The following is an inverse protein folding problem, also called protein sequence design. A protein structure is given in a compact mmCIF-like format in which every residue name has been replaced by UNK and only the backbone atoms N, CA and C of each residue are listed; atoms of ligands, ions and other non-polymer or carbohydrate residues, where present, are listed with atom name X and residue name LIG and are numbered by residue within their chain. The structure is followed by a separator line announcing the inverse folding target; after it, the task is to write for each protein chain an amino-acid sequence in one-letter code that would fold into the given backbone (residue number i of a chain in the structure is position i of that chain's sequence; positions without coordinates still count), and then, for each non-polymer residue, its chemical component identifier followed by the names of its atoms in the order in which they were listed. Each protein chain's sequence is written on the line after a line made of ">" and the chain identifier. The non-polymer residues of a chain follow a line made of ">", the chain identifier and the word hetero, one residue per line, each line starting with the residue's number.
data_IF_596163078635
#
_entry.id   IF_596163078635
#
_cell.length_a   1.000
_cell.length_b   1.000
_cell.length_c   1.000
_cell.angle_alpha   90.00
_cell.angle_beta   90.00
_cell.angle_gamma   90.00
#
_symmetry.space_group_name_H-M   'P 1'
#
loop_
_entity.id
_entity.type
_entity.pdbx_description
1 polymer ?
#
# COMPACT_ATOMS: atom_id res chain seq x y z
N UNK A 1 9.39 -1.32 9.10
CA UNK A 1 10.13 -0.34 8.27
C UNK A 1 9.18 0.44 8.50
N UNK A 2 9.19 1.95 8.81
CA UNK A 2 8.39 3.13 9.03
C UNK A 2 7.91 3.07 7.63
N UNK A 3 6.83 3.82 7.01
CA UNK A 3 6.14 4.19 6.14
C UNK A 3 5.51 2.72 5.07
N UNK A 4 5.61 1.45 5.94
CA UNK A 4 5.36 0.45 5.02
C UNK A 4 4.09 -0.37 6.30
N UNK A 5 3.31 -0.90 5.33
CA UNK A 5 1.89 -1.48 6.53
C UNK A 5 2.06 -2.81 5.36
N UNK A 6 1.42 -4.04 6.03
CA UNK A 6 0.50 -5.04 5.58
C UNK A 6 -0.68 -4.77 5.57
N UNK A 7 -1.42 -4.95 4.83
CA UNK A 7 -2.57 -4.25 4.92
C UNK A 7 -3.69 -5.75 4.55
N UNK A 8 -2.55 -7.04 4.13
CA UNK A 8 -3.27 -8.30 3.75
C UNK A 8 -2.69 -9.31 3.89
N UNK A 9 -3.37 -10.62 4.69
CA UNK A 9 -2.04 -11.41 5.12
C UNK A 9 -3.09 -13.13 4.75
N UNK A 10 -2.88 -13.51 4.25
CA UNK A 10 -3.47 -15.12 3.82
C UNK A 10 -2.91 -16.15 3.53
N UNK A 11 -3.41 -17.17 4.51
CA UNK A 11 -3.27 -18.72 3.81
C UNK A 11 -3.98 -19.86 2.50
N UNK A 12 -4.95 -18.54 2.29
CA UNK A 12 -5.90 -18.86 1.34
C UNK A 12 -5.67 -18.95 0.43
N UNK A 13 -5.25 -17.76 -0.17
CA UNK A 13 -5.07 -17.40 -1.76
C UNK A 13 -3.85 -17.10 -1.92
N UNK A 14 -3.35 -17.56 -3.61
CA UNK A 14 -1.91 -17.59 -3.58
C UNK A 14 -1.07 -15.99 -3.27
N UNK A 15 -1.94 -15.19 -3.50
CA UNK A 15 -1.40 -13.73 -2.66
C UNK A 15 -1.59 -14.08 -1.72
N UNK A 16 -0.26 -14.19 -0.72
CA UNK A 16 -0.12 -14.51 0.64
C UNK A 16 -0.66 -13.30 1.20
N UNK A 17 0.22 -12.43 0.48
CA UNK A 17 0.63 -10.73 1.35
C UNK A 17 0.50 -9.60 0.45
N UNK A 18 -0.01 -8.19 1.03
CA UNK A 18 -0.17 -7.11 0.26
C UNK A 18 0.50 -6.06 1.60
N UNK A 19 1.46 -5.56 0.64
CA UNK A 19 2.30 -4.40 1.68
C UNK A 19 1.97 -3.14 0.94
N UNK A 20 1.83 -1.80 2.11
CA UNK A 20 1.71 -0.55 1.11
C UNK A 20 2.88 -0.10 1.46
N UNK A 21 3.44 0.66 0.44
CA UNK A 21 4.53 1.88 0.68
C UNK A 21 4.11 3.26 0.30
N UNK A 22 4.52 4.37 1.70
CA UNK A 22 4.43 5.04 1.22
C UNK A 22 5.35 6.20 0.94
N UNK A 23 5.34 6.69 -0.06
CA UNK A 23 6.61 6.98 -0.75
C UNK A 23 7.10 6.67 -1.92
N UNK A 24 7.62 7.01 -2.87
CA UNK A 24 8.60 6.29 -3.70
C UNK A 24 10.55 5.40 -3.61
N UNK A 25 10.94 6.70 -2.19
CA UNK A 25 12.13 5.88 -2.15
C UNK A 25 12.02 4.63 -1.04
N UNK A 26 10.22 4.55 -0.34
CA UNK A 26 10.36 3.83 0.68
C UNK A 26 9.99 2.68 0.21
N UNK A 27 9.52 2.71 -1.15
CA UNK A 27 8.98 1.57 -1.82
C UNK A 27 10.35 0.86 -2.88
N UNK A 28 10.65 1.64 -3.46
CA UNK A 28 12.25 0.99 -3.97
C UNK A 28 13.33 0.57 -2.82
N UNK A 29 13.35 1.00 -1.50
CA UNK A 29 14.27 0.27 -0.64
C UNK A 29 13.27 -1.09 0.09
N UNK A 30 12.34 -0.94 0.06
CA UNK A 30 11.88 -2.07 0.58
C UNK A 30 11.65 -3.04 -0.29
N UNK A 31 10.98 -2.74 -1.45
CA UNK A 31 11.26 -4.22 -2.45
C UNK A 31 12.08 -4.26 -2.98
N UNK A 32 13.62 -3.76 -3.21
CA UNK A 32 14.39 -4.22 -3.29
C UNK A 32 15.65 -4.97 -2.66
N UNK A 33 15.37 -4.55 -1.54
CA UNK A 33 15.53 -5.41 -0.17
C UNK A 33 14.79 -6.71 0.20
N UNK A 34 13.68 -6.42 0.35
CA UNK A 34 12.70 -7.88 -0.03
C UNK A 34 12.50 -8.82 -0.94
N UNK A 35 12.54 -8.22 -1.89
CA UNK A 35 12.18 -9.28 -3.67
C UNK A 35 13.60 -8.82 -4.32
N UNK A 36 14.79 -8.48 -3.54
CA UNK A 36 16.03 -8.52 -4.16
C UNK A 36 16.37 -8.09 -6.14
N UNK A 37 15.44 -7.38 -5.99
CA UNK A 37 15.01 -6.50 -7.45
C UNK A 37 15.98 -4.94 -7.33
N UNK A 38 15.41 -4.20 -8.37
CA UNK A 38 16.18 -3.20 -8.93
C UNK A 38 14.87 -2.38 -9.43
N UNK A 39 13.84 -2.00 -8.68
CA UNK A 39 12.28 -1.24 -8.42
C UNK A 39 13.12 -0.28 -8.80
N UNK A 40 12.33 0.27 -10.39
CA UNK A 40 12.47 1.91 -10.96
C UNK A 40 11.77 2.45 -9.74
N UNK A 41 11.85 3.81 -9.78
CA UNK A 41 11.37 5.06 -9.08
C UNK A 41 9.77 5.18 -9.75
N UNK A 42 8.75 5.56 -8.77
CA UNK A 42 7.32 5.55 -9.27
C UNK A 42 7.02 6.92 -10.38
N UNK A 43 6.95 6.82 -11.34
CA UNK A 43 7.16 7.66 -12.29
C UNK A 43 5.48 8.29 -12.50
N UNK A 44 4.38 7.81 -11.87
CA UNK A 44 2.69 7.84 -11.68
C UNK A 44 2.64 8.14 -10.39
N UNK A 45 1.75 8.97 -9.51
CA UNK A 45 1.11 8.52 -8.40
C UNK A 45 1.09 7.10 -7.60
N UNK A 46 1.04 6.30 -8.11
CA UNK A 46 1.38 4.97 -7.82
C UNK A 46 1.65 3.78 -8.62
N UNK A 47 2.17 2.69 -8.03
CA UNK A 47 2.46 1.77 -8.36
C UNK A 47 2.35 0.61 -8.12
N UNK A 48 1.89 -0.90 -8.39
CA UNK A 48 1.41 -2.05 -7.82
C UNK A 48 2.07 -3.08 -8.89
N UNK A 49 2.97 -3.99 -7.97
CA UNK A 49 3.82 -5.38 -8.60
C UNK A 49 3.86 -6.25 -7.64
N UNK A 50 3.31 -7.82 -8.60
CA UNK A 50 3.17 -8.86 -8.12
C UNK A 50 4.73 -9.62 -8.12
N UNK A 51 4.88 -10.42 -7.19
CA UNK A 51 6.12 -10.69 -6.73
C UNK A 51 6.09 -12.34 -6.45
N UNK A 52 6.22 -13.23 -7.21
CA UNK A 52 6.75 -14.94 -7.12
C UNK A 52 7.31 -14.86 -6.05
N UNK A 53 7.24 -15.44 -5.05
CA UNK A 53 7.95 -15.93 -3.76
C UNK A 53 8.79 -17.42 -3.87
N UNK A 54 8.62 -17.61 -5.19
CA UNK A 54 9.29 -18.83 -5.81
C UNK A 54 8.96 -20.49 -4.34
N UNK A 55 8.08 -20.52 -3.56
CA UNK A 55 7.61 -21.53 -2.95
C UNK A 55 5.87 -21.68 -3.18
N UNK A 56 5.07 -21.51 -4.41
CA UNK A 56 4.04 -21.16 -5.04
C UNK A 56 3.04 -20.15 -4.41
N UNK A 57 3.57 -19.33 -3.39
CA UNK A 57 3.22 -17.77 -3.12
C UNK A 57 2.92 -16.75 -3.89
N UNK A 58 2.35 -15.58 -3.77
CA UNK A 58 2.76 -14.76 -4.25
C UNK A 58 2.60 -13.19 -3.46
N UNK A 59 3.43 -11.95 -3.61
CA UNK A 59 3.34 -10.83 -2.90
C UNK A 59 3.09 -10.08 -3.80
N UNK A 60 2.09 -8.89 -3.19
CA UNK A 60 1.46 -8.04 -3.91
C UNK A 60 2.11 -6.38 -3.26
N UNK A 61 3.14 -5.94 -4.07
CA UNK A 61 3.65 -4.57 -2.82
C UNK A 61 3.51 -2.85 -3.90
N UNK A 62 2.64 -2.54 -2.82
CA UNK A 62 2.16 -1.16 -3.51
C UNK A 62 3.16 -0.04 -3.06
N UNK A 63 3.13 0.93 -3.91
CA UNK A 63 3.63 2.34 -3.66
C UNK A 63 2.65 3.36 -4.00
N UNK A 64 2.78 4.30 -3.25
CA UNK A 64 2.08 5.36 -3.52
C UNK A 64 2.69 6.80 -3.33
N UNK A 65 3.18 7.50 -4.38
CA UNK A 65 3.61 9.07 -3.87
C UNK A 65 3.09 9.90 -3.01
N UNK A 66 4.25 10.43 -2.37
CA UNK A 66 3.72 11.16 -1.18
C UNK A 66 2.90 12.59 -1.61
N UNK A 67 1.51 12.39 -1.50
CA UNK A 67 1.02 13.64 -1.91
C UNK A 67 0.31 14.34 -0.05
N UNK A 68 0.31 15.87 -0.36
CA UNK A 68 0.16 16.47 0.87
C UNK A 68 -1.62 16.50 0.99
N UNK A 69 -2.07 16.55 -0.27
CA UNK A 69 -3.68 16.45 -0.43
C UNK A 69 -4.26 15.10 0.14
N UNK A 70 -4.84 14.54 0.82
CA UNK A 70 -5.36 13.56 1.17
C UNK A 70 -6.63 13.12 -0.01
N UNK A 71 -7.68 14.20 -0.56
CA UNK A 71 -8.19 12.86 -1.43
C UNK A 71 -7.35 12.27 -2.59
N UNK A 72 -6.57 13.01 -2.66
CA UNK A 72 -5.42 12.30 -4.01
C UNK A 72 -4.74 11.03 -3.49
N UNK A 73 -4.35 11.17 -2.58
CA UNK A 73 -3.48 9.87 -1.19
C UNK A 73 -4.67 8.31 -1.41
N UNK A 74 -5.75 8.83 -0.89
CA UNK A 74 -7.17 8.06 -0.83
C UNK A 74 -7.34 7.54 -2.21
N UNK A 75 -7.25 8.45 -3.22
CA UNK A 75 -7.71 8.13 -4.73
C UNK A 75 -7.05 6.94 -5.35
N UNK A 76 -5.23 7.56 -5.10
CA UNK A 76 -4.29 6.43 -5.22
C UNK A 76 -4.28 5.29 -4.69
N UNK A 77 -4.71 5.19 -3.71
CA UNK A 77 -4.52 4.40 -2.50
C UNK A 77 -5.81 2.88 -2.77
N UNK A 78 -6.83 3.98 -3.45
CA UNK A 78 -7.99 3.19 -3.66
C UNK A 78 -7.49 2.35 -5.39
N UNK A 79 -6.85 3.36 -5.95
CA UNK A 79 -6.55 2.61 -7.21
C UNK A 79 -5.39 1.30 -6.95
N UNK A 80 -4.65 1.11 -6.28
CA UNK A 80 -3.73 0.21 -6.25
C UNK A 80 -4.01 -0.73 -5.34
N UNK A 81 -4.86 -0.77 -4.81
CA UNK A 81 -5.19 -1.69 -3.92
C UNK A 81 -6.57 -2.80 -4.89
N UNK A 82 -6.69 -1.66 -5.87
CA UNK A 82 -8.19 -2.33 -6.71
C UNK A 82 -7.07 -3.62 -7.60
N UNK A 83 -5.44 -3.07 -8.13
CA UNK A 83 -4.86 -4.18 -8.75
C UNK A 83 -4.59 -5.23 -7.65
N UNK A 84 -4.14 -5.21 -6.64
CA UNK A 84 -4.13 -6.03 -5.57
C UNK A 84 -5.13 -7.06 -5.70
N UNK A 85 -6.16 -6.71 -5.57
CA UNK A 85 -7.62 -7.41 -5.58
C UNK A 85 -7.50 -8.39 -6.95
N UNK A 86 -7.34 -7.62 -7.79
CA UNK A 86 -7.20 -8.28 -9.10
C UNK A 86 -6.11 -9.62 -9.27
N UNK A 87 -5.21 -9.37 -8.84
CA UNK A 87 -4.06 -10.89 -8.77
C UNK A 87 -4.87 -11.06 -7.81
N UNK A 88 -4.98 -11.29 -6.57
CA UNK A 88 -5.73 -12.30 -5.90
C UNK A 88 -6.64 -13.25 -5.79
N UNK A 89 -7.48 -12.35 -7.10
CA UNK A 89 -8.80 -13.27 -7.43
C UNK A 89 -8.19 -14.16 -8.62
N UNK A 90 -7.52 -13.42 -9.65
CA UNK A 90 -6.88 -14.50 -10.54
C UNK A 90 -5.93 -15.70 -10.72
N UNK A 91 -5.24 -15.75 -9.23
CA UNK A 91 -4.51 -16.51 -8.83
C UNK A 91 -5.22 -17.70 -8.24
N UNK A 92 -6.07 -17.65 -8.00
CA UNK A 92 -7.35 -18.52 -6.81
C UNK A 92 -8.63 -18.94 -7.43
N UNK A 93 -8.80 -18.43 -8.64
CA UNK A 93 -10.51 -18.59 -9.06
C UNK A 93 -11.64 -18.59 -8.46
N UNK A 94 -10.96 -17.54 -7.73
CA UNK A 94 -12.52 -16.92 -6.22
C UNK A 94 -13.58 -16.50 -6.79
N UNK A 95 -14.77 -16.65 -6.90
CA UNK A 95 -16.43 -16.46 -7.49
C UNK A 95 -17.04 -15.54 -6.58
N UNK A 96 -16.38 -16.12 -5.48
CA UNK A 96 -17.47 -15.89 -3.69
C UNK A 96 -17.30 -14.83 -3.86
N UNK A 97 -18.75 -13.85 -3.93
CA UNK A 97 -18.94 -12.03 -4.15
C UNK A 97 -18.80 -11.60 -2.22
N UNK A 98 -19.05 -12.67 -1.73
CA UNK A 98 -19.22 -12.21 0.24
C UNK A 98 -17.61 -12.08 0.50
N UNK A 99 -16.53 -12.87 0.24
CA UNK A 99 -14.64 -13.21 0.29
C UNK A 99 -14.51 -11.99 -0.30
N UNK A 100 -14.99 -12.04 -1.42
CA UNK A 100 -14.31 -10.29 -2.30
C UNK A 100 -14.56 -8.92 -1.32
N UNK A 101 -16.27 -9.31 -0.87
CA UNK A 101 -15.89 -7.60 -0.42
C UNK A 101 -15.74 -7.94 0.94
N UNK A 102 -15.18 -9.12 1.75
CA UNK A 102 -15.10 -9.02 2.97
C UNK A 102 -13.35 -8.49 2.24
N UNK A 103 -12.59 -9.64 1.91
CA UNK A 103 -11.36 -8.94 1.55
C UNK A 103 -10.76 -7.48 1.02
N UNK A 104 -11.88 -6.94 0.46
CA UNK A 104 -11.37 -5.08 0.21
C UNK A 104 -11.63 -4.48 1.33
N UNK A 105 -13.12 -4.87 2.18
CA UNK A 105 -13.26 -3.97 2.98
C UNK A 105 -11.87 -4.19 4.47
N UNK A 106 -11.51 -5.07 4.61
CA UNK A 106 -10.11 -5.47 5.56
C UNK A 106 -8.59 -4.42 4.67
N UNK A 107 -8.55 -4.47 3.35
CA UNK A 107 -7.15 -4.05 2.76
C UNK A 107 -7.99 -2.44 3.13
N UNK A 108 -9.20 -1.96 2.97
CA UNK A 108 -9.15 -0.48 2.54
C UNK A 108 -9.01 -0.25 4.01
N UNK A 109 -9.65 -0.16 5.03
CA UNK A 109 -9.43 0.17 6.83
C UNK A 109 -8.65 -0.22 6.99
N UNK A 110 -7.19 -0.90 6.44
CA UNK A 110 -6.10 -0.84 6.87
C UNK A 110 -5.35 -0.08 6.44
N UNK A 111 -5.26 0.61 4.97
CA UNK A 111 -4.81 1.41 4.24
C UNK A 111 -5.70 3.23 4.67
N UNK A 112 -6.66 2.68 4.92
CA UNK A 112 -7.38 4.16 5.15
C UNK A 112 -6.88 5.02 6.01
N UNK A 113 -6.45 3.41 7.78
CA UNK A 113 -6.39 3.92 9.31
C UNK A 113 -4.87 4.28 8.71
N UNK A 114 -3.82 3.87 8.07
CA UNK A 114 -2.43 4.11 8.06
C UNK A 114 -2.16 5.39 7.59
N UNK A 115 -3.08 5.74 6.35
CA UNK A 115 -3.30 7.39 5.59
C UNK A 115 -3.47 8.36 6.63
N UNK A 116 -4.26 8.16 7.15
CA UNK A 116 -4.99 9.31 8.12
C UNK A 116 -3.97 9.24 9.45
N UNK A 117 -3.05 8.15 9.93
CA UNK A 117 -2.27 8.63 11.20
C UNK A 117 -1.08 8.95 10.19
N UNK A 118 -0.80 8.94 8.86
CA UNK A 118 0.11 9.67 8.18
C UNK A 118 -0.05 11.44 7.76
N UNK A 119 -1.24 11.53 7.89
CA UNK A 119 -1.58 13.21 7.33
C UNK A 119 -1.85 13.78 8.72
N UNK A 120 -2.05 13.22 9.96
CA UNK A 120 -2.62 13.75 11.24
C UNK A 120 -0.83 14.16 11.76
N UNK A 121 -0.22 13.35 11.48
CA UNK A 121 1.88 13.68 11.68
C UNK A 121 2.13 14.93 11.08
N UNK A 122 1.56 14.85 9.49
CA UNK A 122 2.18 15.70 9.08
C UNK A 122 1.72 17.19 9.29
N UNK A 123 0.25 17.11 9.76
CA UNK A 123 -0.69 18.26 10.28
C UNK A 123 0.09 18.61 11.05
N UNK A 124 0.18 17.51 12.71
CA UNK A 124 0.84 18.51 13.78
C UNK A 124 2.22 19.10 13.70
N UNK A 125 3.05 18.28 12.48
CA UNK A 125 4.45 19.40 12.34
C UNK A 125 4.34 20.57 11.81
N UNK A 126 3.25 20.99 11.01
CA UNK A 126 2.91 22.11 10.70
C UNK A 126 2.68 22.77 11.06
N UNK A 127 1.38 22.13 12.41
CA UNK A 127 1.33 23.17 13.57
C UNK A 127 2.17 23.79 14.32
N UNK A 128 3.30 22.74 14.72
CA UNK A 128 4.36 22.94 15.38
C UNK A 128 5.36 23.75 14.69
N UNK A 129 5.64 24.02 13.41
CA UNK A 129 6.23 25.02 12.38
C UNK A 129 6.02 26.59 13.12
N UNK A 130 3.90 26.50 12.79
CA UNK A 130 3.33 27.80 12.46
C UNK A 130 3.72 28.82 14.23
N UNK A 131 3.33 28.06 14.91
CA UNK A 131 4.00 27.75 16.78
C UNK A 131 5.67 29.16 16.40
N UNK A 132 6.53 27.80 16.15
CA UNK A 132 8.05 28.90 16.42
C UNK A 132 7.83 30.03 15.52
N UNK A 133 7.46 30.21 14.26
CA UNK A 133 7.53 31.72 13.82
C UNK A 133 6.73 32.91 14.57
N UNK A 134 5.95 32.16 15.35
CA UNK A 134 4.89 33.88 16.49
C UNK A 134 5.82 33.94 17.24
N UNK A 135 7.03 33.01 17.73
CA UNK A 135 8.06 33.20 19.00
C UNK A 135 9.09 34.57 18.43
#
# INVERSE_FOLDING_TARGET
>A
MKNVIEVYSSTVTKVEKVFVCYGHKTYRKFSNKRYKSNSEEITKGGVSSLWDRHDGSYEVCIGVKKWNDSLQLIGLSVHELSHAMDYRMRGNDLTDTEYRAYAMQSMYQTAMFFIDDIISKQNTNKTKKVHKVKI
#
